data_IF_487542148047
#
_entry.id   IF_487542148047
#
_cell.length_a   1.000
_cell.length_b   1.000
_cell.length_c   1.000
_cell.angle_alpha   90.00
_cell.angle_beta   90.00
_cell.angle_gamma   90.00
#
_symmetry.space_group_name_H-M   'P 1'
#
loop_
_entity.id
_entity.type
_entity.pdbx_description
1 polymer ?
#
# COMPACT_ATOMS: atom_id res chain seq x y z
N UNK A 1 1.21 0.49 -11.02
CA UNK A 1 0.40 -0.52 -11.50
C UNK A 1 -0.75 0.02 -12.12
N UNK A 2 -1.46 -0.35 -13.29
CA UNK A 2 -2.02 0.20 -13.97
C UNK A 2 -3.21 0.92 -13.83
N UNK A 3 -2.89 2.27 -14.03
CA UNK A 3 -4.40 2.95 -13.76
C UNK A 3 -5.21 2.39 -14.54
N UNK A 4 -6.61 1.86 -14.41
CA UNK A 4 -7.30 1.73 -15.14
C UNK A 4 -8.30 3.23 -15.57
N UNK A 5 -7.59 3.72 -16.38
CA UNK A 5 -7.90 4.93 -16.97
C UNK A 5 -9.28 4.31 -17.82
N UNK A 6 -10.56 4.84 -16.78
CA UNK A 6 -11.99 4.76 -17.75
C UNK A 6 -11.74 4.61 -19.31
N UNK A 7 -11.70 4.02 -20.02
CA UNK A 7 -11.75 3.69 -21.32
C UNK A 7 -12.72 5.42 -22.34
N UNK A 8 -13.64 5.66 -21.75
CA UNK A 8 -14.24 7.02 -21.39
C UNK A 8 -14.84 7.70 -20.78
N UNK A 9 -14.73 8.94 -20.74
CA UNK A 9 -15.10 9.61 -19.39
C UNK A 9 -16.78 9.15 -19.24
N UNK A 10 -17.48 9.33 -18.10
CA UNK A 10 -18.51 8.84 -17.59
C UNK A 10 -19.15 10.26 -16.95
N UNK A 11 -20.15 10.86 -16.90
CA UNK A 11 -20.95 11.75 -16.43
C UNK A 11 -21.55 11.47 -15.06
N UNK A 12 -21.08 11.62 -13.77
CA UNK A 12 -21.59 11.22 -12.61
C UNK A 12 -23.11 12.51 -12.39
N UNK A 13 -24.04 11.90 -11.31
CA UNK A 13 -24.85 12.71 -11.01
C UNK A 13 -23.94 12.98 -9.35
N UNK A 14 -23.96 14.08 -9.15
CA UNK A 14 -23.76 14.69 -7.75
C UNK A 14 -24.65 14.84 -7.03
N UNK A 15 -25.10 14.24 -5.86
CA UNK A 15 -26.07 14.26 -4.96
C UNK A 15 -26.39 15.56 -4.22
N UNK A 16 -27.86 15.85 -3.80
CA UNK A 16 -27.95 17.21 -2.95
C UNK A 16 -26.72 17.34 -1.69
N UNK A 17 -26.30 15.98 -1.29
CA UNK A 17 -25.33 15.76 0.22
C UNK A 17 -24.39 15.75 -0.56
N UNK A 18 -23.60 16.16 -2.05
CA UNK A 18 -22.41 16.30 -2.71
C UNK A 18 -21.52 14.71 -2.70
N UNK A 19 -22.58 14.04 -2.55
CA UNK A 19 -21.97 12.50 -2.87
C UNK A 19 -21.56 12.19 -4.51
N UNK A 20 -21.15 11.43 -4.18
CA UNK A 20 -20.88 10.20 -5.53
C UNK A 20 -20.94 9.09 -5.71
N UNK A 21 -21.38 8.49 -6.33
CA UNK A 21 -20.97 7.34 -6.64
C UNK A 21 -20.45 6.46 -7.43
N UNK A 22 -19.52 5.67 -6.83
CA UNK A 22 -18.50 4.60 -7.58
C UNK A 22 -19.35 3.96 -8.18
N UNK A 23 -19.54 3.75 -9.50
CA UNK A 23 -20.30 2.47 -10.38
C UNK A 23 -19.46 1.23 -10.02
N UNK A 24 -20.45 0.07 -9.93
CA UNK A 24 -19.45 -1.47 -8.91
C UNK A 24 -18.53 -1.88 -9.93
N UNK A 25 -18.45 -1.27 -11.74
CA UNK A 25 -17.90 -1.98 -12.05
C UNK A 25 -16.22 -1.50 -12.09
N UNK A 26 -16.53 -0.35 -11.77
CA UNK A 26 -15.11 0.66 -11.60
C UNK A 26 -14.57 0.64 -10.06
N UNK A 27 -15.70 0.25 -9.06
CA UNK A 27 -15.16 -0.21 -7.45
C UNK A 27 -14.23 -1.27 -7.51
N UNK A 28 -14.72 -2.36 -8.09
CA UNK A 28 -14.40 -3.34 -8.22
C UNK A 28 -13.06 -3.24 -8.77
N UNK A 29 -13.32 -2.85 -9.81
CA UNK A 29 -11.73 -2.99 -11.14
C UNK A 29 -10.52 -2.17 -10.56
N UNK A 30 -10.89 -1.27 -9.46
CA UNK A 30 -9.65 -0.27 -9.14
C UNK A 30 -9.25 -0.93 -8.22
N UNK A 31 -10.14 -1.75 -6.87
CA UNK A 31 -9.85 -2.31 -5.74
C UNK A 31 -10.20 -1.44 -4.80
N UNK A 32 -11.19 -0.57 -5.02
CA UNK A 32 -11.72 0.15 -4.00
C UNK A 32 -12.13 -0.83 -2.65
N UNK A 33 -11.86 -0.43 -1.03
CA UNK A 33 -12.47 -1.02 0.27
C UNK A 33 -13.44 0.01 0.45
N UNK A 34 -13.46 -0.18 1.99
CA UNK A 34 -13.98 0.72 2.51
C UNK A 34 -13.07 2.27 2.41
N UNK A 35 -12.53 2.66 2.37
CA UNK A 35 -11.77 3.49 2.58
C UNK A 35 -11.16 4.42 0.80
N UNK A 36 -11.09 5.14 0.66
CA UNK A 36 -10.05 6.18 -0.57
C UNK A 36 -9.85 7.34 -0.04
N UNK A 37 -8.32 7.27 -0.52
CA UNK A 37 -7.40 8.63 -0.68
C UNK A 37 -8.09 9.55 -1.81
N UNK A 38 -8.35 11.12 -1.08
CA UNK A 38 -8.73 11.43 -2.22
C UNK A 38 -7.98 13.04 -2.12
N UNK A 39 -7.25 13.05 -3.13
CA UNK A 39 -6.24 14.20 -3.45
C UNK A 39 -6.30 15.14 -4.82
N UNK A 40 -5.73 16.23 -4.38
CA UNK A 40 -6.37 17.73 -4.91
C UNK A 40 -5.16 18.02 -6.30
N UNK A 41 -5.83 17.79 -7.61
CA UNK A 41 -4.14 18.15 -9.05
C UNK A 41 -4.97 18.91 -9.53
N UNK A 42 -3.54 19.05 -10.54
CA UNK A 42 -4.01 20.17 -11.37
C UNK A 42 -5.35 20.07 -12.54
N UNK A 43 -6.15 18.96 -12.78
CA UNK A 43 -6.52 18.55 -13.51
C UNK A 43 -8.27 17.91 -12.62
N UNK A 44 -8.22 18.41 -11.15
CA UNK A 44 -9.09 17.80 -10.38
C UNK A 44 -8.74 16.90 -9.23
N UNK A 45 -10.05 16.63 -8.59
CA UNK A 45 -9.79 15.52 -7.71
C UNK A 45 -9.76 13.86 -8.36
N UNK A 46 -8.54 13.57 -7.70
CA UNK A 46 -8.15 12.19 -7.96
C UNK A 46 -8.55 11.45 -6.59
N UNK A 47 -9.29 10.22 -6.50
CA UNK A 47 -9.63 8.87 -6.01
C UNK A 47 -8.12 7.54 -6.01
N UNK A 48 -7.85 7.02 -5.17
CA UNK A 48 -7.21 5.85 -5.11
C UNK A 48 -7.64 5.35 -4.42
N UNK A 49 -8.17 3.88 -3.60
CA UNK A 49 -8.16 3.20 -2.86
C UNK A 49 -6.95 2.94 -2.22
N UNK A 50 -7.46 3.16 -0.52
CA UNK A 50 -6.67 3.39 0.21
C UNK A 50 -6.90 1.71 1.49
N UNK A 51 -5.80 1.10 1.48
CA UNK A 51 -6.30 -0.37 2.21
C UNK A 51 -5.65 0.23 3.25
N UNK A 52 -6.61 -0.28 4.43
CA UNK A 52 -6.31 -0.36 5.80
C UNK A 52 -6.08 -1.53 6.48
N UNK A 53 -4.96 -1.96 6.65
CA UNK A 53 -4.45 -3.48 7.25
C UNK A 53 -4.45 -2.97 8.75
N UNK A 54 -4.53 -3.97 9.52
CA UNK A 54 -5.25 -5.17 9.75
C UNK A 54 -5.70 -4.91 11.61
N UNK A 55 -7.02 -5.74 11.94
CA UNK A 55 -7.05 -5.97 13.43
C UNK A 55 -6.59 -6.58 14.10
N UNK A 56 -6.56 -7.86 13.45
CA UNK A 56 -5.32 -8.88 13.79
C UNK A 56 -3.65 -8.60 14.18
N UNK A 57 -3.07 -8.24 13.38
CA UNK A 57 -1.85 -7.63 13.48
C UNK A 57 -1.66 -6.52 14.55
N UNK A 58 -2.54 -5.56 14.52
CA UNK A 58 -2.57 -4.93 15.79
C UNK A 58 -3.07 -5.40 17.06
N UNK A 59 -3.39 -6.36 17.62
CA UNK A 59 -3.79 -7.03 18.63
C UNK A 59 -2.44 -8.19 18.93
N UNK A 60 -2.10 -8.39 18.06
CA UNK A 60 -0.72 -9.22 18.47
C UNK A 60 0.96 -8.43 18.55
N UNK A 61 0.75 -7.05 17.77
CA UNK A 61 1.83 -6.01 18.48
C UNK A 61 0.96 -5.45 19.70
N UNK A 62 0.46 -5.65 20.21
CA UNK A 62 -0.84 -5.01 21.34
C UNK A 62 -0.25 -6.36 22.71
N UNK A 63 -0.82 -7.66 22.25
CA UNK A 63 -0.53 -7.99 23.25
C UNK A 63 0.98 -8.53 23.58
N UNK A 64 2.06 -8.78 22.45
CA UNK A 64 3.12 -8.32 22.13
C UNK A 64 3.94 -7.34 23.61
N UNK A 65 3.21 -6.11 23.13
CA UNK A 65 4.17 -4.91 23.92
C UNK A 65 3.30 -5.28 25.29
N UNK A 66 2.55 -5.71 25.61
CA UNK A 66 2.01 -5.65 26.95
C UNK A 66 2.55 -6.69 27.57
N UNK A 67 3.51 -7.62 27.08
CA UNK A 67 4.25 -8.71 27.19
C UNK A 67 5.40 -8.27 28.11
N UNK A 68 5.79 -7.31 27.10
CA UNK A 68 7.13 -6.77 27.26
C UNK A 68 6.89 -5.61 28.65
N UNK A 69 5.76 -5.67 29.01
CA UNK A 69 5.58 -5.01 30.31
C UNK A 69 5.24 -2.88 29.84
N UNK A 70 4.81 -2.79 28.65
CA UNK A 70 4.64 -1.52 28.43
C UNK A 70 2.93 -1.44 28.89
N UNK A 71 2.89 -0.05 29.49
CA UNK A 71 1.31 -0.06 29.65
C UNK A 71 0.99 1.62 29.98
N UNK A 72 -0.17 2.14 29.89
CA UNK A 72 -0.56 3.49 29.85
C UNK A 72 0.04 4.33 28.49
N UNK A 73 0.40 5.13 28.59
CA UNK A 73 1.21 6.43 27.31
C UNK A 73 1.92 5.70 26.85
N UNK A 74 2.48 5.16 27.48
CA UNK A 74 4.08 4.00 26.73
C UNK A 74 3.76 3.19 25.85
N UNK A 75 2.80 2.23 26.38
CA UNK A 75 2.42 1.34 24.96
C UNK A 75 1.86 1.69 24.00
N UNK A 76 0.78 3.28 23.59
CA UNK A 76 0.70 3.66 23.10
C UNK A 76 1.82 4.40 21.88
N UNK A 77 2.67 4.77 22.70
CA UNK A 77 4.03 5.31 21.92
C UNK A 77 4.77 3.89 20.92
N UNK A 78 4.77 2.83 21.92
CA UNK A 78 5.65 1.71 21.39
C UNK A 78 4.91 1.30 19.57
N UNK A 79 3.55 1.06 20.01
CA UNK A 79 2.97 0.10 19.51
C UNK A 79 2.81 1.65 18.05
N UNK A 80 2.34 2.96 18.20
CA UNK A 80 2.37 3.72 17.02
C UNK A 80 4.06 3.22 16.37
N UNK A 81 4.90 3.31 16.77
CA UNK A 81 6.39 3.24 16.42
C UNK A 81 6.63 1.70 15.67
N UNK A 82 5.93 0.73 16.41
CA UNK A 82 6.15 -0.72 15.76
C UNK A 82 4.82 -1.08 14.34
N UNK A 83 3.86 -0.08 14.99
CA UNK A 83 2.98 -0.11 13.18
C UNK A 83 3.76 0.17 12.53
N UNK A 84 4.21 1.21 12.40
CA UNK A 84 5.09 1.88 11.22
C UNK A 84 6.04 0.78 10.42
N UNK A 85 6.92 0.18 11.51
CA UNK A 85 8.08 -0.61 10.68
C UNK A 85 7.29 -1.57 10.54
N UNK A 86 5.88 -2.13 11.58
CA UNK A 86 5.82 -3.78 10.32
C UNK A 86 5.30 -3.39 8.89
N UNK A 87 4.33 -2.50 9.07
CA UNK A 87 3.76 -1.76 7.16
C UNK A 87 4.99 -1.68 6.72
N UNK A 88 6.25 -1.06 6.63
CA UNK A 88 7.60 -0.82 5.97
C UNK A 88 7.98 -2.28 5.66
N UNK A 89 8.04 -3.37 6.50
CA UNK A 89 8.50 -4.50 6.52
C UNK A 89 7.75 -5.14 5.31
N UNK A 90 6.41 -5.67 5.64
CA UNK A 90 5.58 -6.12 4.60
C UNK A 90 5.49 -5.29 3.49
N UNK A 91 5.34 -4.34 3.07
CA UNK A 91 5.72 -4.14 2.19
C UNK A 91 7.02 -4.21 1.03
N UNK A 92 7.80 -4.41 2.23
CA UNK A 92 9.25 -5.00 1.43
C UNK A 92 9.26 -6.16 1.09
N UNK A 93 8.30 -7.18 2.10
CA UNK A 93 8.33 -8.82 1.51
C UNK A 93 7.72 -8.98 0.39
N UNK A 94 6.17 -8.47 0.19
CA UNK A 94 5.66 -8.53 -1.26
C UNK A 94 6.36 -7.95 -2.09
N UNK A 95 7.10 -6.56 -1.98
CA UNK A 95 8.18 -6.60 -3.04
C UNK A 95 9.00 -7.47 -3.72
N UNK A 96 9.50 -7.89 -2.75
CA UNK A 96 10.65 -8.87 -3.06
C UNK A 96 9.97 -10.39 -3.77
N UNK A 97 8.51 -10.82 -3.05
CA UNK A 97 7.96 -11.53 -3.48
C UNK A 97 7.25 -11.84 -4.72
N UNK A 98 7.29 -10.47 -4.88
CA UNK A 98 7.08 -10.06 -6.69
C UNK A 98 7.70 -10.50 -7.31
N UNK A 99 9.31 -9.98 -6.70
CA UNK A 99 10.24 -9.51 -7.93
C UNK A 99 10.70 -11.22 -8.24
N UNK A 100 10.44 -12.23 -6.84
CA UNK A 100 10.77 -13.32 -7.19
C UNK A 100 10.00 -14.57 -8.58
N UNK A 101 8.45 -14.02 -7.91
CA UNK A 101 7.37 -14.55 -9.20
C UNK A 101 7.41 -13.99 -10.61
N UNK A 102 8.26 -12.48 -10.31
CA UNK A 102 8.32 -11.74 -12.14
C UNK A 102 9.59 -12.22 -12.68
N UNK A 103 10.10 -13.18 -12.36
CA UNK A 103 11.44 -13.12 -12.35
C UNK A 103 12.85 -11.30 -12.34
N UNK A 104 11.90 -10.87 -11.81
CA UNK A 104 12.89 -9.77 -11.42
C UNK A 104 13.50 -9.73 -10.65
N UNK A 105 14.53 -11.01 -10.35
CA UNK A 105 15.89 -11.10 -9.42
C UNK A 105 16.92 -11.40 -10.61
N UNK A 106 17.88 -10.55 -9.98
CA UNK A 106 19.41 -11.05 -10.70
C UNK A 106 20.14 -11.88 -9.71
N UNK A 107 20.40 -13.15 -10.60
CA UNK A 107 21.44 -13.85 -9.75
C UNK A 107 22.79 -13.23 -9.75
N UNK A 108 23.44 -13.90 -8.28
CA UNK A 108 24.89 -13.46 -8.01
C UNK A 108 25.79 -13.40 -9.46
N UNK A 109 25.71 -14.36 -10.56
CA UNK A 109 26.49 -14.21 -11.28
C UNK A 109 26.10 -13.25 -12.39
N UNK A 110 24.70 -13.04 -12.82
CA UNK A 110 23.79 -11.42 -13.45
C UNK A 110 25.09 -10.37 -12.76
N UNK A 111 24.51 -10.32 -11.48
CA UNK A 111 24.81 -8.91 -11.03
C UNK A 111 27.07 -8.96 -10.91
N UNK A 112 27.38 -10.06 -11.17
CA UNK A 112 28.55 -9.59 -10.89
C UNK A 112 29.50 -9.52 -12.64
N UNK A 113 28.55 -10.32 -13.46
CA UNK A 113 28.92 -10.27 -15.09
C UNK A 113 28.37 -8.30 -15.01
N UNK A 114 27.26 -7.96 -15.28
CA UNK A 114 27.11 -6.31 -15.57
C UNK A 114 28.51 -5.44 -14.79
N UNK A 115 28.99 -5.83 -13.34
CA UNK A 115 29.54 -4.62 -12.73
C UNK A 115 31.01 -4.92 -13.12
N UNK A 116 31.03 -5.84 -14.28
CA UNK A 116 32.57 -6.46 -15.24
C UNK A 116 32.25 -5.75 -16.24
N UNK A 117 31.37 -5.91 -17.14
CA UNK A 117 31.25 -4.77 -18.14
C UNK A 117 31.02 -3.30 -17.97
N UNK A 118 30.64 -3.21 -16.64
CA UNK A 118 30.30 -1.19 -16.27
C UNK A 118 31.96 -0.85 -16.06
N UNK A 119 32.41 -1.64 -14.95
CA UNK A 119 33.35 -0.92 -14.43
C UNK A 119 35.48 -1.90 -14.43
N UNK A 120 35.00 -2.77 -16.01
CA UNK A 120 36.01 -3.13 -16.45
C UNK A 120 37.01 -4.33 -15.40
N UNK A 121 36.52 -4.79 -14.72
CA UNK A 121 37.46 -5.96 -13.79
C UNK A 121 38.01 -7.00 -14.08
#
# INVERSE_FOLDING_TARGET
MNVAVLEKPQAIKISSKRQITIPAKIYEKAGFGEYALCTWTDKGMFLQPLEVEDEDVTVDILRHLISEGYEGEELIEQYCSLKKKVVSVREKVEEAERDIEEGRYMTYEDMRARIRDEYGF
#
